data_IF_894820111740
#
_entry.id   IF_894820111740
#
_cell.length_a   1.000
_cell.length_b   1.000
_cell.length_c   1.000
_cell.angle_alpha   90.00
_cell.angle_beta   90.00
_cell.angle_gamma   90.00
#
_symmetry.space_group_name_H-M   'P 1'
#
loop_
_entity.id
_entity.type
_entity.pdbx_description
1 polymer ?
#
# COMPACT_ATOMS: atom_id res chain seq x y z
N UNK A 1 -25.03 -15.74 -4.65
CA UNK A 1 -23.73 -15.71 -5.27
C UNK A 1 -23.13 -15.20 -4.28
N UNK A 2 -21.84 -15.79 -3.68
CA UNK A 2 -21.44 -15.24 -2.18
C UNK A 2 -20.71 -13.81 -2.37
N UNK A 3 -21.28 -12.93 -2.09
CA UNK A 3 -20.60 -11.33 -2.52
C UNK A 3 -19.12 -11.35 -2.14
N UNK A 4 -18.94 -11.89 -0.67
CA UNK A 4 -17.73 -12.08 -0.19
C UNK A 4 -17.10 -12.39 -1.42
N UNK A 5 -16.91 -13.87 -1.69
CA UNK A 5 -15.93 -13.88 -2.85
C UNK A 5 -16.20 -12.98 -4.15
N UNK A 6 -16.85 -12.32 -4.62
CA UNK A 6 -16.80 -11.25 -5.57
C UNK A 6 -16.01 -9.92 -5.22
N UNK A 7 -16.21 -9.84 -3.59
CA UNK A 7 -15.19 -8.50 -3.50
C UNK A 7 -13.95 -9.18 -3.04
N UNK A 8 -13.38 -9.72 -3.12
CA UNK A 8 -12.20 -10.71 -2.86
C UNK A 8 -11.82 -10.57 -4.46
N UNK A 9 -12.54 -10.72 -5.66
CA UNK A 9 -11.67 -10.54 -6.78
C UNK A 9 -11.85 -9.07 -7.75
N UNK A 10 -12.53 -8.07 -7.36
CA UNK A 10 -12.50 -6.97 -6.91
C UNK A 10 -11.41 -6.51 -6.51
N UNK A 11 -11.42 -6.63 -5.31
CA UNK A 11 -10.10 -6.55 -4.34
C UNK A 11 -8.37 -6.61 -5.04
N UNK A 12 -8.71 -7.68 -5.83
CA UNK A 12 -7.35 -8.09 -6.71
C UNK A 12 -6.96 -7.38 -7.89
N UNK A 13 -8.44 -7.42 -8.03
CA UNK A 13 -8.53 -6.56 -9.79
C UNK A 13 -7.63 -4.95 -9.67
N UNK A 14 -8.29 -4.22 -8.03
CA UNK A 14 -7.81 -2.95 -8.26
C UNK A 14 -6.46 -3.40 -7.14
N UNK A 15 -5.90 -4.38 -6.20
CA UNK A 15 -4.52 -4.26 -6.13
C UNK A 15 -3.62 -4.35 -7.16
N UNK A 16 -4.15 -5.00 -8.24
CA UNK A 16 -2.57 -5.03 -9.38
C UNK A 16 -3.08 -4.14 -10.45
N UNK A 17 -4.33 -3.46 -10.61
CA UNK A 17 -4.11 -1.54 -10.80
C UNK A 17 -2.72 -0.99 -10.17
N UNK A 18 -3.00 -1.03 -8.70
CA UNK A 18 -1.90 -0.51 -7.67
C UNK A 18 -0.37 -1.08 -7.91
N UNK A 19 0.03 -1.74 -9.08
CA UNK A 19 1.17 -2.38 -9.57
C UNK A 19 1.35 -1.96 -10.58
N UNK A 20 0.56 -1.55 -11.35
CA UNK A 20 0.93 -0.91 -13.42
C UNK A 20 1.41 0.45 -13.25
N UNK A 21 2.04 0.66 -13.80
CA UNK A 21 3.21 1.80 -14.19
C UNK A 21 2.24 2.90 -14.75
N UNK A 22 1.02 3.27 -14.52
CA UNK A 22 0.14 4.28 -14.94
C UNK A 22 0.29 5.42 -13.99
N UNK A 23 1.24 6.91 -14.73
CA UNK A 23 1.40 7.70 -13.74
C UNK A 23 0.41 9.16 -13.94
N UNK A 24 -0.81 8.72 -15.16
CA UNK A 24 -2.17 9.45 -15.28
C UNK A 24 -2.96 9.63 -14.56
N UNK A 25 -3.58 10.12 -13.54
CA UNK A 25 -4.72 10.03 -12.59
C UNK A 25 -5.46 10.02 -13.23
N UNK A 26 -6.34 10.81 -14.42
CA UNK A 26 -7.34 10.69 -14.75
C UNK A 26 -7.11 9.02 -15.37
N UNK A 27 -6.27 8.55 -16.33
CA UNK A 27 -6.56 7.62 -17.15
C UNK A 27 -6.75 6.46 -15.67
N UNK A 28 -5.81 6.30 -14.95
CA UNK A 28 -6.31 5.64 -13.63
C UNK A 28 -7.57 5.71 -13.17
N UNK A 29 -8.03 7.01 -12.84
CA UNK A 29 -9.57 7.05 -12.64
C UNK A 29 -10.62 6.39 -13.36
N UNK A 30 -10.17 6.47 -14.71
CA UNK A 30 -11.18 5.97 -16.04
C UNK A 30 -11.02 4.12 -15.33
N UNK A 31 -10.04 3.44 -15.54
CA UNK A 31 -9.39 2.22 -15.03
C UNK A 31 -10.40 1.61 -14.01
N UNK A 32 -10.36 2.38 -12.88
CA UNK A 32 -10.77 2.02 -11.69
C UNK A 32 -12.75 2.06 -11.69
N UNK A 33 -13.02 3.18 -12.56
CA UNK A 33 -14.41 3.49 -13.03
C UNK A 33 -14.89 2.03 -13.73
N UNK A 34 -14.35 1.63 -14.59
CA UNK A 34 -14.76 0.80 -15.99
C UNK A 34 -15.00 -0.79 -14.70
N UNK A 35 -13.64 -1.12 -13.96
CA UNK A 35 -13.83 -1.95 -13.46
C UNK A 35 -14.87 -2.06 -12.79
N UNK A 36 -15.03 -1.23 -11.67
CA UNK A 36 -15.88 -1.01 -10.75
C UNK A 36 -17.36 -1.17 -11.33
N UNK A 37 -18.02 -0.46 -11.89
CA UNK A 37 -19.06 -0.67 -12.82
C UNK A 37 -19.59 -1.81 -13.73
N UNK A 38 -17.98 -2.70 -13.87
CA UNK A 38 -18.46 -3.57 -14.75
C UNK A 38 -19.07 -4.52 -13.39
N UNK A 39 -18.35 -4.92 -12.12
CA UNK A 39 -18.40 -5.34 -11.14
C UNK A 39 -20.24 -4.82 -10.97
N UNK A 40 -20.50 -3.89 -10.74
CA UNK A 40 -21.94 -3.81 -10.27
C UNK A 40 -23.04 -4.38 -11.32
N UNK A 41 -22.67 -3.96 -12.52
CA UNK A 41 -23.34 -4.37 -13.24
C UNK A 41 -23.52 -6.20 -13.53
N UNK A 42 -22.39 -6.79 -13.35
CA UNK A 42 -22.18 -7.85 -13.27
C UNK A 42 -23.11 -9.23 -12.10
N UNK A 43 -22.53 -8.28 -10.96
CA UNK A 43 -23.38 -8.66 -10.09
C UNK A 43 -24.64 -7.74 -9.33
N UNK A 44 -25.37 -7.14 -10.05
CA UNK A 44 -27.02 -7.07 -10.28
C UNK A 44 -26.85 -5.93 -8.35
N UNK A 45 -26.01 -5.49 -7.99
CA UNK A 45 -25.46 -4.53 -6.85
C UNK A 45 -26.97 -4.20 -6.23
N UNK A 46 -27.86 -4.71 -5.57
CA UNK A 46 -29.00 -4.14 -4.77
C UNK A 46 -28.16 -2.69 -3.83
N UNK A 47 -29.43 -1.89 -3.43
CA UNK A 47 -29.06 -0.98 -2.66
C UNK A 47 -28.60 -1.21 -1.45
N UNK A 48 -28.87 -2.15 -0.74
CA UNK A 48 -28.26 -2.80 0.65
C UNK A 48 -27.50 -3.47 0.17
N UNK A 49 -27.00 -3.93 -1.14
CA UNK A 49 -25.58 -4.94 -1.18
C UNK A 49 -24.26 -3.41 -1.71
N UNK A 50 -25.16 -2.40 -2.25
CA UNK A 50 -23.94 -1.12 -2.03
C UNK A 50 -23.54 -0.57 -0.83
N UNK A 51 -24.35 -0.40 0.19
CA UNK A 51 -24.17 -0.21 1.26
C UNK A 51 -23.19 -0.71 2.00
N UNK A 52 -22.88 -2.50 1.94
CA UNK A 52 -22.27 -3.10 2.41
C UNK A 52 -20.67 -2.89 1.62
N UNK A 53 -20.96 -2.85 0.31
CA UNK A 53 -19.45 -2.73 -0.63
C UNK A 53 -19.05 -1.43 0.01
N UNK A 54 -19.85 -0.11 -0.19
CA UNK A 54 -19.07 1.09 0.37
C UNK A 54 -18.18 0.87 1.81
N UNK A 55 -19.09 0.11 3.04
CA UNK A 55 -18.13 0.33 4.38
C UNK A 55 -17.54 -1.03 4.28
N UNK A 56 -17.47 -1.48 3.07
CA UNK A 56 -16.27 -2.55 3.03
C UNK A 56 -14.78 -1.86 2.65
N UNK A 57 -15.14 -1.19 1.15
CA UNK A 57 -14.27 -0.21 0.72
C UNK A 57 -13.70 0.67 1.79
N UNK A 58 -14.52 1.36 2.12
CA UNK A 58 -13.95 2.28 3.79
C UNK A 58 -13.40 1.66 4.94
N UNK A 59 -13.67 0.77 4.59
CA UNK A 59 -12.91 -0.15 6.19
C UNK A 59 -11.25 -0.32 5.71
N UNK A 60 -11.39 -0.52 4.08
CA UNK A 60 -10.36 -1.29 3.57
C UNK A 60 -9.19 0.31 3.47
N UNK A 61 -9.57 1.11 3.30
CA UNK A 61 -8.94 2.37 3.52
C UNK A 61 -8.58 2.96 4.70
N UNK A 62 -9.89 2.85 5.80
CA UNK A 62 -8.91 3.12 6.72
C UNK A 62 -7.82 2.19 7.41
N UNK A 63 -8.00 0.80 7.39
CA UNK A 63 -7.28 0.05 7.56
C UNK A 63 -5.43 0.46 6.98
N UNK A 64 -5.56 0.76 5.65
CA UNK A 64 -4.61 1.24 4.84
C UNK A 64 -3.58 2.84 5.25
N UNK A 65 -4.84 3.57 6.10
CA UNK A 65 -4.37 4.68 6.54
C UNK A 65 -3.90 4.66 8.55
N UNK A 66 -4.44 3.29 9.10
CA UNK A 66 -3.71 2.61 10.22
C UNK A 66 -2.08 2.54 9.88
N UNK A 67 -2.03 1.77 9.14
CA UNK A 67 -0.80 1.07 8.62
C UNK A 67 0.27 2.19 8.18
N UNK A 68 -0.27 2.92 7.77
CA UNK A 68 1.03 4.46 7.33
C UNK A 68 1.36 5.09 8.50
N UNK A 69 0.18 4.93 9.57
CA UNK A 69 1.48 5.23 10.91
C UNK A 69 1.99 4.10 11.42
N UNK A 70 1.50 2.94 11.60
CA UNK A 70 2.53 1.91 12.63
C UNK A 70 3.78 1.52 11.52
N UNK A 71 3.81 1.49 10.15
CA UNK A 71 4.71 1.16 9.58
C UNK A 71 6.21 2.24 9.53
N UNK A 72 5.98 3.22 9.75
CA UNK A 72 6.33 4.55 10.19
C UNK A 72 7.42 5.03 11.10
N UNK A 73 6.73 4.50 12.24
CA UNK A 73 7.08 4.32 13.77
C UNK A 73 8.01 3.32 13.84
N UNK A 74 7.53 1.95 13.56
CA UNK A 74 8.35 0.46 13.30
C UNK A 74 9.28 0.91 12.49
N UNK A 75 9.31 1.35 10.59
CA UNK A 75 10.48 1.83 10.56
C UNK A 75 11.42 2.29 10.92
N UNK A 76 11.43 3.78 11.34
CA UNK A 76 12.49 4.83 12.28
C UNK A 76 13.29 4.19 13.32
N UNK A 77 12.70 3.13 14.39
CA UNK A 77 12.67 2.54 15.16
C UNK A 77 13.89 1.64 14.92
N UNK A 78 13.10 0.57 14.13
CA UNK A 78 14.29 -0.78 13.46
C UNK A 78 15.23 -0.14 12.91
N UNK A 79 15.38 0.92 12.09
CA UNK A 79 16.67 1.54 11.39
C UNK A 79 17.51 2.09 12.28
N UNK A 80 17.23 2.79 13.68
CA UNK A 80 18.32 3.58 14.35
C UNK A 80 18.81 2.28 15.43
N UNK A 81 17.93 1.70 15.74
CA UNK A 81 18.30 0.29 16.70
C UNK A 81 19.50 -0.69 15.53
N UNK A 82 19.07 -1.00 14.46
CA UNK A 82 20.27 -1.50 13.55
C UNK A 82 21.51 -0.77 13.25
N UNK A 83 21.43 0.52 13.08
CA UNK A 83 22.04 1.07 12.72
C UNK A 83 23.26 1.20 14.27
N UNK A 84 22.60 1.78 15.57
CA UNK A 84 23.70 1.37 16.44
C UNK A 84 24.25 0.24 16.85
N UNK A 85 23.11 -1.11 16.75
CA UNK A 85 24.58 -2.18 16.68
C UNK A 85 25.45 -2.79 15.78
N UNK A 86 25.26 -1.99 14.37
CA UNK A 86 26.18 -1.92 13.19
C UNK A 86 27.46 -0.93 14.05
N UNK A 87 27.10 0.04 14.38
CA UNK A 87 28.52 1.37 14.95
C UNK A 87 29.10 -0.07 16.03
N UNK A 88 28.37 -0.42 17.61
CA UNK A 88 28.61 -1.35 18.12
C UNK A 88 29.75 -2.34 17.38
N UNK A 89 29.42 -3.14 16.44
CA UNK A 89 30.31 -4.30 15.80
C UNK A 89 31.72 -3.63 14.94
N UNK A 90 31.43 -2.34 14.69
CA UNK A 90 32.71 -1.92 14.05
C UNK A 90 33.94 -1.51 14.97
N UNK A 91 33.10 -0.78 16.26
CA UNK A 91 34.18 -0.62 17.21
C UNK A 91 34.60 -1.92 18.01
N UNK A 92 33.98 -2.88 18.37
CA UNK A 92 34.34 -4.01 19.10
C UNK A 92 35.59 -4.86 18.15
N UNK A 93 35.61 -4.90 16.62
CA UNK A 93 36.29 -5.18 15.70
C UNK A 93 37.40 -4.38 15.74
N UNK A 94 37.52 -3.41 15.83
CA UNK A 94 39.04 -2.32 15.96
C UNK A 94 39.58 -2.64 17.16
N UNK A 95 39.06 -2.82 18.38
CA UNK A 95 39.25 -3.22 19.44
C UNK A 95 39.97 -4.36 19.50
N UNK A 96 39.41 -5.46 18.77
CA UNK A 96 39.86 -6.91 18.52
C UNK A 96 41.21 -7.28 17.42
N UNK A 97 41.83 -6.09 16.71
CA UNK A 97 42.70 -5.50 15.83
C UNK A 97 42.28 -5.81 14.61
N UNK A 98 41.15 -6.54 14.38
CA UNK A 98 41.25 -6.66 13.23
C UNK A 98 41.29 -5.22 11.74
N UNK A 99 42.47 -5.79 11.00
CA UNK A 99 42.58 -5.15 9.77
C UNK A 99 41.46 -4.20 9.29
N UNK A 100 41.99 -2.51 9.23
CA UNK A 100 41.29 -1.71 9.07
C UNK A 100 40.38 -1.81 7.50
N UNK A 101 41.28 -2.68 6.48
CA UNK A 101 40.30 -2.90 5.73
C UNK A 101 39.40 -4.03 5.18
N UNK A 102 39.11 -4.70 6.63
CA UNK A 102 38.03 -5.53 6.69
C UNK A 102 37.02 -4.84 7.20
N UNK A 103 37.01 -4.00 8.21
CA UNK A 103 36.04 -3.21 8.76
C UNK A 103 35.47 -2.23 7.91
N UNK A 104 36.18 -1.52 6.70
CA UNK A 104 35.90 -0.81 5.91
C UNK A 104 35.05 -1.44 5.07
N UNK A 105 35.28 -2.91 4.33
CA UNK A 105 34.16 -3.55 3.63
C UNK A 105 33.17 -3.43 4.02
N UNK A 106 33.06 -3.81 5.92
CA UNK A 106 31.70 -4.05 6.36
C UNK A 106 30.96 -2.63 6.20
N UNK A 107 32.04 -1.80 6.68
CA UNK A 107 31.31 -0.51 6.78
C UNK A 107 30.48 0.40 5.87
N UNK A 108 31.03 -0.34 4.58
CA UNK A 108 30.58 0.19 2.99
C UNK A 108 29.51 -1.29 2.56
N UNK A 109 29.79 -2.15 2.85
CA UNK A 109 28.20 -3.46 2.94
C UNK A 109 27.44 -3.03 3.66
N UNK A 110 26.82 -2.51 5.14
CA UNK A 110 26.26 -2.71 5.86
C UNK A 110 25.75 -1.05 5.61
N UNK A 111 26.07 -0.09 5.03
CA UNK A 111 25.52 1.10 4.27
C UNK A 111 25.28 0.94 3.25
N UNK A 112 25.44 -0.18 1.97
CA UNK A 112 24.85 -0.29 1.17
C UNK A 112 23.91 -1.71 1.39
N UNK A 113 23.88 -2.09 2.77
CA UNK A 113 22.36 -2.74 2.62
C UNK A 113 21.24 -1.96 3.54
N UNK A 114 22.07 -0.98 4.16
CA UNK A 114 20.76 -0.04 4.74
C UNK A 114 19.90 0.80 3.64
N UNK A 115 20.86 1.40 2.70
CA UNK A 115 20.08 1.86 1.41
C UNK A 115 19.42 1.42 0.79
N UNK A 116 19.01 -0.13 0.59
CA UNK A 116 18.46 -0.89 0.07
C UNK A 116 16.98 -1.61 0.88
N UNK A 117 17.24 -1.06 2.41
CA UNK A 117 16.31 -1.29 2.63
C UNK A 117 15.32 -0.01 2.94
N UNK A 118 16.10 0.58 2.85
CA UNK A 118 15.26 2.21 3.21
C UNK A 118 14.46 2.46 1.57
N UNK A 119 15.15 1.83 0.05
CA UNK A 119 14.30 1.81 -0.78
C UNK A 119 13.38 0.96 -1.10
N UNK A 120 13.72 -0.06 -0.22
CA UNK A 120 12.20 -1.32 -0.26
C UNK A 120 11.53 -0.40 0.74
N UNK A 121 11.15 0.23 1.66
CA UNK A 121 10.24 0.53 2.67
C UNK A 121 9.59 1.54 1.97
N UNK A 122 10.76 2.52 1.28
CA UNK A 122 10.20 3.37 0.46
C UNK A 122 8.82 3.28 -0.62
N UNK A 123 9.09 1.65 -1.28
CA UNK A 123 8.54 1.24 -2.49
C UNK A 123 7.09 1.02 -1.59
N UNK A 124 7.31 0.15 -0.94
CA UNK A 124 6.24 -0.62 -0.28
C UNK A 124 5.24 0.60 0.19
N UNK A 125 5.83 1.42 1.26
CA UNK A 125 4.78 2.78 1.25
C UNK A 125 4.27 3.73 0.31
N UNK A 126 5.21 3.62 -0.78
CA UNK A 126 4.71 4.22 -2.03
C UNK A 126 3.73 3.78 -2.45
N UNK A 127 3.72 2.21 -2.82
CA UNK A 127 2.01 0.88 -3.21
C UNK A 127 1.23 1.33 -2.33
N UNK A 128 1.23 1.33 -0.96
CA UNK A 128 0.12 1.74 -0.24
C UNK A 128 -0.05 2.81 -0.29
N UNK A 129 0.24 3.85 -0.19
CA UNK A 129 -0.22 4.76 -0.64
C UNK A 129 -1.57 5.12 -1.94
N UNK A 130 -0.66 4.43 -3.23
CA UNK A 130 -1.29 4.17 -4.23
C UNK A 130 -2.46 3.11 -4.28
N UNK A 131 -2.62 2.32 -3.50
CA UNK A 131 -3.85 1.67 -2.86
C UNK A 131 -5.01 2.25 -2.52
N UNK A 132 -4.29 3.02 -1.30
CA UNK A 132 -5.32 4.03 -0.65
C UNK A 132 -5.59 5.23 -1.68
N UNK A 133 -5.20 5.26 -2.67
CA UNK A 133 -6.17 6.37 -3.80
C UNK A 133 -7.44 5.39 -4.50
N UNK A 134 -6.48 4.39 -5.25
CA UNK A 134 -7.34 4.00 -5.71
C UNK A 134 -8.99 3.42 -4.79
N UNK A 135 -8.64 3.06 -3.93
CA UNK A 135 -9.64 2.49 -2.95
C UNK A 135 -10.65 3.75 -2.86
N UNK A 136 -10.11 4.91 -2.83
CA UNK A 136 -10.86 5.95 -2.44
C UNK A 136 -11.63 6.47 -3.93
N UNK A 137 -10.97 6.70 -4.78
CA UNK A 137 -11.72 6.85 -6.04
C UNK A 137 -12.74 5.58 -6.57
N UNK A 138 -13.04 4.15 -5.57
CA UNK A 138 -13.63 3.49 -5.91
C UNK A 138 -14.98 3.89 -4.70
N UNK A 139 -14.62 4.44 -3.88
CA UNK A 139 -15.73 5.25 -2.72
C UNK A 139 -16.54 6.43 -3.81
N UNK A 140 -15.31 7.02 -4.22
CA UNK A 140 -16.11 8.61 -5.10
C UNK A 140 -17.24 8.29 -5.94
N UNK A 141 -16.67 6.79 -6.90
CA UNK A 141 -17.56 6.63 -7.94
C UNK A 141 -18.97 6.14 -7.51
N UNK A 142 -18.82 5.22 -6.45
CA UNK A 142 -20.10 4.15 -5.84
C UNK A 142 -20.76 5.53 -5.45
N UNK A 143 -20.29 6.53 -4.63
CA UNK A 143 -21.06 7.43 -4.62
C UNK A 143 -22.01 8.16 -5.43
N UNK A 144 -20.99 8.58 -6.73
CA UNK A 144 -21.95 8.92 -7.92
C UNK A 144 -22.75 8.36 -8.63
N UNK A 145 -22.59 7.00 -8.10
CA UNK A 145 -23.37 6.24 -9.12
C UNK A 145 -24.88 6.07 -8.14
N UNK A 146 -24.54 5.86 -6.90
CA UNK A 146 -26.06 6.20 -5.76
C UNK A 146 -26.88 6.93 -5.75
N UNK A 147 -26.17 8.48 -6.09
CA UNK A 147 -26.87 9.81 -6.17
C UNK A 147 -27.75 9.31 -7.59
N UNK A 148 -27.08 9.22 -8.99
CA UNK A 148 -27.60 8.76 -10.20
C UNK A 148 -29.43 8.08 -9.78
N UNK A 149 -28.62 6.98 -8.99
CA UNK A 149 -30.11 6.28 -8.93
C UNK A 149 -30.69 6.49 -8.20
N UNK A 150 -30.73 7.22 -7.14
CA UNK A 150 -31.69 8.29 -6.19
C UNK A 150 -32.84 9.56 -6.66
N UNK A 151 -32.26 9.97 -7.93
CA UNK A 151 -32.63 10.73 -8.88
C UNK A 151 -33.71 10.43 -10.21
N UNK A 152 -33.66 9.22 -9.96
CA UNK A 152 -34.25 8.21 -11.16
C UNK A 152 -35.48 7.80 -10.62
N UNK A 153 -35.61 7.55 -9.32
CA UNK A 153 -37.22 7.33 -8.84
C UNK A 153 -38.20 8.35 -8.41
#
# INVERSE_FOLDING_TARGET
MDLTSCYSELKASLEALSKENITDLSYLHDRVMVKLQLFMYTNRIEQDEHSKLKITLSSEVENLGGNDTIANENGVSAMTVSGLAFIFILISLIELGVSAIVVYMLFFGGLGFLLCLIDLSSTEQRNDKRKKVIFKMCVDILDKEKEKLDITQ
#
